data_IF_253640440604
#
_entry.id   IF_253640440604
#
_cell.length_a   1.000
_cell.length_b   1.000
_cell.length_c   1.000
_cell.angle_alpha   90.00
_cell.angle_beta   90.00
_cell.angle_gamma   90.00
#
_symmetry.space_group_name_H-M   'P 1'
#
loop_
_entity.id
_entity.type
_entity.pdbx_description
1 polymer ?
#
# COMPACT_ATOMS: atom_id res chain seq x y z
N UNK A 1 13.62 -19.95 23.17
CA UNK A 1 13.15 -18.68 23.39
C UNK A 1 14.08 -17.40 22.44
N UNK A 2 13.79 -17.30 21.54
CA UNK A 2 14.96 -15.93 20.66
C UNK A 2 14.47 -14.58 21.47
N UNK A 3 16.05 -14.42 21.45
CA UNK A 3 16.15 -12.77 21.96
C UNK A 3 15.32 -11.74 21.18
N UNK A 4 15.29 -10.59 21.74
CA UNK A 4 14.41 -9.42 21.13
C UNK A 4 15.08 -8.94 19.98
N UNK A 5 16.88 -8.98 19.98
CA UNK A 5 17.66 -8.70 18.90
C UNK A 5 17.29 -10.22 17.40
N UNK A 6 17.04 -11.16 18.33
CA UNK A 6 17.31 -12.60 16.97
C UNK A 6 16.05 -12.26 16.38
N UNK A 7 14.81 -11.99 16.78
CA UNK A 7 13.55 -11.40 16.47
C UNK A 7 13.45 -10.55 15.41
N UNK A 8 14.03 -9.12 15.83
CA UNK A 8 14.21 -8.31 14.98
C UNK A 8 15.02 -8.52 13.87
N UNK A 9 16.02 -8.87 13.88
CA UNK A 9 17.24 -9.62 13.14
C UNK A 9 16.26 -10.56 11.41
N UNK A 10 15.80 -11.55 12.88
CA UNK A 10 14.88 -12.44 11.75
C UNK A 10 14.15 -11.77 10.80
N UNK A 11 12.89 -10.83 11.34
CA UNK A 11 11.95 -9.83 10.30
C UNK A 11 12.60 -8.61 9.42
N UNK A 12 13.92 -8.74 9.49
CA UNK A 12 14.77 -7.94 8.30
C UNK A 12 15.39 -9.03 7.31
N UNK A 13 15.42 -10.25 7.90
CA UNK A 13 15.78 -11.24 6.60
C UNK A 13 14.86 -11.82 6.10
N UNK A 14 13.87 -12.13 6.98
CA UNK A 14 12.73 -12.71 6.43
C UNK A 14 12.00 -11.37 5.43
N UNK A 15 12.24 -10.43 5.74
CA UNK A 15 11.51 -9.40 4.66
C UNK A 15 12.03 -8.65 3.36
N UNK A 16 13.80 -9.06 3.31
CA UNK A 16 14.91 -8.55 2.56
C UNK A 16 14.29 -9.42 1.13
N UNK A 17 13.91 -10.53 0.68
CA UNK A 17 13.36 -10.60 -0.32
C UNK A 17 12.73 -10.21 -1.46
N UNK A 18 11.57 -9.47 -0.38
CA UNK A 18 10.31 -8.45 -1.17
C UNK A 18 11.40 -6.84 -1.15
N UNK A 19 12.25 -6.72 -1.21
CA UNK A 19 13.25 -5.53 -1.59
C UNK A 19 13.08 -5.57 -3.31
N UNK A 20 13.29 -6.35 -3.71
CA UNK A 20 13.72 -7.09 -5.35
C UNK A 20 12.33 -5.92 -6.12
N UNK A 21 10.83 -5.91 -5.38
CA UNK A 21 9.61 -5.48 -5.93
C UNK A 21 9.60 -3.84 -5.05
N UNK A 22 9.65 -3.84 -4.19
CA UNK A 22 9.42 -2.41 -3.35
C UNK A 22 10.52 -1.64 -3.53
N UNK A 23 12.06 -1.65 -4.08
CA UNK A 23 13.03 -0.69 -4.46
C UNK A 23 12.16 -0.26 -5.93
N UNK A 24 12.67 -0.87 -6.68
CA UNK A 24 12.20 -0.35 -8.16
C UNK A 24 10.46 0.04 -7.99
N UNK A 25 9.62 -0.28 -7.32
CA UNK A 25 8.34 0.65 -7.19
C UNK A 25 7.94 2.19 -6.42
N UNK A 26 8.93 2.21 -5.31
CA UNK A 26 9.88 3.20 -4.30
C UNK A 26 10.44 4.26 -5.45
N UNK A 27 11.16 3.65 -6.45
CA UNK A 27 11.55 5.06 -7.54
C UNK A 27 10.61 5.47 -8.35
N UNK A 28 9.93 4.65 -9.05
CA UNK A 28 8.75 5.11 -9.11
C UNK A 28 7.56 5.49 -9.25
N UNK A 29 7.39 5.02 -8.18
CA UNK A 29 6.64 6.52 -6.91
C UNK A 29 7.16 7.53 -6.60
N UNK A 30 8.35 7.90 -6.41
CA UNK A 30 9.24 9.54 -6.57
C UNK A 30 8.75 10.08 -7.63
N UNK A 31 9.36 9.36 -8.76
CA UNK A 31 9.35 9.81 -10.23
C UNK A 31 8.07 10.22 -10.59
N UNK A 32 7.10 9.33 -10.13
CA UNK A 32 5.69 9.80 -10.54
C UNK A 32 5.22 11.34 -9.87
N UNK A 33 5.72 11.59 -8.79
CA UNK A 33 5.63 12.54 -8.04
C UNK A 33 6.12 13.61 -8.53
N UNK A 34 7.06 13.89 -8.69
CA UNK A 34 7.81 15.00 -10.02
C UNK A 34 7.39 15.21 -11.45
N UNK A 35 7.42 14.35 -11.93
CA UNK A 35 6.52 14.18 -13.53
C UNK A 35 5.32 14.51 -13.56
N UNK A 36 4.21 14.55 -12.43
CA UNK A 36 3.26 14.92 -12.20
C UNK A 36 2.93 16.67 -12.09
N UNK A 37 4.29 17.15 -11.38
CA UNK A 37 4.40 18.69 -11.23
C UNK A 37 4.35 18.93 -9.81
N UNK A 38 4.62 17.94 -9.26
CA UNK A 38 4.36 17.88 -7.41
C UNK A 38 6.13 18.76 -6.95
N UNK A 39 5.63 19.31 -5.91
CA UNK A 39 7.21 20.08 -4.96
C UNK A 39 7.69 18.60 -5.05
N UNK A 40 9.20 18.03 -4.97
CA UNK A 40 9.56 17.40 -4.86
C UNK A 40 9.90 17.16 -2.78
N UNK A 41 9.82 18.34 -2.21
CA UNK A 41 9.64 17.86 -0.59
C UNK A 41 8.42 17.51 -0.43
N UNK A 42 7.40 17.85 -1.11
CA UNK A 42 6.11 17.27 -0.78
C UNK A 42 6.10 15.70 -1.34
N UNK A 43 6.13 15.38 -2.07
CA UNK A 43 6.41 13.94 -2.69
C UNK A 43 7.33 13.34 -1.59
N UNK A 44 8.14 13.40 -1.22
CA UNK A 44 8.76 12.78 -0.27
C UNK A 44 8.57 12.78 1.20
N UNK A 45 7.61 13.98 1.77
CA UNK A 45 7.13 13.87 2.80
C UNK A 45 6.06 13.35 2.95
N UNK A 46 4.98 12.17 2.28
CA UNK A 46 4.47 12.05 1.64
C UNK A 46 4.29 10.32 2.21
N UNK A 47 5.90 9.97 1.66
CA UNK A 47 6.68 8.91 2.23
C UNK A 47 6.67 8.43 3.27
N UNK A 48 7.07 9.71 4.67
CA UNK A 48 7.08 9.67 5.75
C UNK A 48 5.53 9.66 6.29
N UNK A 49 4.36 10.75 5.69
CA UNK A 49 3.04 10.63 6.19
C UNK A 49 2.22 9.50 6.18
N UNK A 50 2.27 9.03 4.77
CA UNK A 50 1.35 8.05 4.43
C UNK A 50 1.94 6.65 4.26
N UNK A 51 3.61 5.99 3.99
CA UNK A 51 4.45 5.07 3.73
C UNK A 51 3.12 4.16 3.33
N UNK A 52 2.74 3.89 2.14
CA UNK A 52 1.67 3.59 1.35
C UNK A 52 2.03 3.73 0.10
N UNK A 53 2.59 3.07 -1.36
CA UNK A 53 2.77 3.46 -2.62
C UNK A 53 2.13 3.45 -3.47
N UNK A 54 0.50 2.44 -2.60
CA UNK A 54 -0.12 2.71 -3.66
C UNK A 54 -1.58 3.69 -3.51
N UNK A 55 -1.27 4.11 -1.88
CA UNK A 55 -2.07 5.25 -1.76
C UNK A 55 -1.41 6.61 -2.12
N UNK A 56 -0.06 6.71 -2.09
CA UNK A 56 0.39 7.90 -2.39
C UNK A 56 0.58 8.03 -3.95
N UNK A 57 0.62 7.03 -4.81
CA UNK A 57 0.08 6.98 -6.37
C UNK A 57 -1.13 7.51 -6.62
N UNK A 58 -2.05 7.28 -5.86
CA UNK A 58 -3.42 7.16 -6.17
C UNK A 58 -3.66 8.86 -5.65
N UNK A 59 -3.05 9.25 -4.21
CA UNK A 59 -3.43 10.84 -3.60
C UNK A 59 -2.66 11.74 -4.99
N UNK A 60 -1.45 11.51 -5.30
CA UNK A 60 -1.40 12.50 -6.47
C UNK A 60 -2.06 12.26 -7.64
N UNK A 61 -2.04 11.05 -8.35
CA UNK A 61 -3.16 11.01 -9.60
C UNK A 61 -4.12 11.88 -9.90
N UNK A 62 -5.50 11.84 -8.64
CA UNK A 62 -6.32 12.22 -8.23
C UNK A 62 -6.74 13.73 -7.85
N UNK A 63 -5.25 14.42 -7.67
CA UNK A 63 -5.07 15.39 -7.28
C UNK A 63 -4.60 16.58 -8.64
N UNK A 64 -3.67 15.63 -9.34
CA UNK A 64 -3.21 16.06 -10.62
C UNK A 64 -4.10 15.88 -11.66
N UNK A 65 -5.32 15.21 -11.56
CA UNK A 65 -6.10 15.35 -12.86
C UNK A 65 -7.21 16.24 -11.83
N UNK A 66 -7.26 17.12 -11.18
CA UNK A 66 -8.36 18.05 -11.03
C UNK A 66 -9.46 17.70 -9.76
N UNK A 67 -9.40 16.25 -9.25
CA UNK A 67 -10.04 16.28 -8.43
C UNK A 67 -10.20 16.62 -6.93
N UNK A 68 -10.77 16.97 -6.23
CA UNK A 68 -10.53 17.78 -4.75
C UNK A 68 -9.55 16.99 -3.84
N UNK A 69 -9.20 17.57 -3.20
CA UNK A 69 -8.28 17.89 -1.87
C UNK A 69 -9.24 16.18 -1.04
N UNK A 70 -10.34 16.54 -0.77
CA UNK A 70 -11.22 15.69 -0.24
C UNK A 70 -11.42 14.40 -0.76
N UNK A 71 -11.68 14.41 -2.14
CA UNK A 71 -11.98 13.04 -3.19
C UNK A 71 -10.63 12.06 -2.84
N UNK A 72 -9.38 13.30 -3.08
CA UNK A 72 -7.86 12.32 -2.91
C UNK A 72 -7.31 11.80 -1.60
N UNK A 73 -8.16 12.85 -0.07
CA UNK A 73 -8.28 11.86 0.94
C UNK A 73 -8.82 10.47 1.55
N UNK A 74 -10.07 10.89 0.49
CA UNK A 74 -11.08 9.66 0.98
C UNK A 74 -10.48 8.47 -0.36
N UNK A 75 -9.96 8.33 -1.03
CA UNK A 75 -9.32 7.27 -2.03
C UNK A 75 -8.16 6.68 -1.32
N UNK A 76 -7.52 7.69 -0.19
CA UNK A 76 -6.53 7.34 0.16
C UNK A 76 -6.63 6.23 1.22
N UNK A 77 -8.08 6.95 2.59
CA UNK A 77 -8.55 6.21 3.38
C UNK A 77 -9.13 4.56 2.83
N UNK A 78 -10.18 4.86 1.72
CA UNK A 78 -10.34 3.51 1.45
C UNK A 78 -9.27 2.60 0.86
N UNK A 79 -8.25 3.01 0.08
CA UNK A 79 -6.82 1.85 -0.07
C UNK A 79 -6.44 1.71 1.04
N UNK A 80 -6.21 2.62 2.10
CA UNK A 80 -5.19 1.96 3.34
C UNK A 80 -6.24 1.39 4.47
N UNK A 81 -7.50 0.92 4.15
CA UNK A 81 -9.04 0.51 5.01
C UNK A 81 -7.86 -0.89 5.14
N UNK A 82 -7.57 -1.80 4.69
CA UNK A 82 -7.06 -3.01 4.81
C UNK A 82 -6.02 -2.82 5.99
N UNK A 83 -5.76 -1.72 6.24
CA UNK A 83 -4.26 -1.97 7.66
C UNK A 83 -5.39 -2.37 8.19
N UNK A 84 -6.89 -1.78 8.77
CA UNK A 84 -7.85 -2.39 9.90
C UNK A 84 -7.87 -3.87 10.19
N UNK A 85 -7.59 -4.00 9.44
CA UNK A 85 -7.87 -5.77 8.43
C UNK A 85 -6.41 -6.61 9.24
N UNK A 86 -5.41 -6.08 9.04
CA UNK A 86 -4.05 -5.97 9.65
C UNK A 86 -4.01 -6.00 11.05
N UNK A 87 -4.02 -4.98 11.10
CA UNK A 87 -4.47 -4.64 12.61
C UNK A 87 -5.47 -5.45 13.45
N UNK A 88 -6.52 -5.77 13.10
CA UNK A 88 -7.42 -7.30 14.01
C UNK A 88 -6.58 -8.15 13.93
N UNK A 89 -6.03 -8.98 12.55
CA UNK A 89 -5.46 -10.29 13.04
C UNK A 89 -3.92 -9.95 13.61
N UNK A 90 -3.31 -8.97 13.68
CA UNK A 90 -2.35 -8.87 14.64
C UNK A 90 -2.39 -8.58 15.88
N UNK A 91 -3.99 -8.22 16.28
CA UNK A 91 -4.55 -7.84 17.59
C UNK A 91 -3.84 -9.19 18.93
N UNK A 92 -4.50 -10.44 18.48
CA UNK A 92 -3.77 -11.42 19.32
C UNK A 92 -2.50 -11.16 19.62
N UNK A 93 -1.51 -11.00 18.72
CA UNK A 93 -0.14 -10.87 19.01
C UNK A 93 0.35 -10.09 20.04
N UNK A 94 -0.53 -9.02 19.77
CA UNK A 94 0.07 -7.47 20.20
C UNK A 94 -0.82 -6.97 21.57
N UNK A 95 -1.28 -8.35 21.75
CA UNK A 95 -2.54 -7.42 22.84
C UNK A 95 -2.19 -6.83 24.34
N UNK A 96 -1.08 -7.90 25.02
CA UNK A 96 -0.26 -7.25 25.99
C UNK A 96 0.67 -5.89 25.90
N UNK A 97 0.72 -5.35 24.89
CA UNK A 97 1.52 -4.08 24.72
C UNK A 97 0.49 -2.79 24.87
N UNK A 98 1.25 -2.20 25.60
CA UNK A 98 0.68 -0.46 25.91
C UNK A 98 0.28 0.32 24.80
N UNK A 99 -0.77 1.05 24.52
CA UNK A 99 -1.41 1.54 23.78
C UNK A 99 -0.30 2.63 22.56
N UNK A 100 0.54 3.42 23.02
CA UNK A 100 1.73 3.85 22.28
C UNK A 100 2.51 2.99 21.76
N UNK A 101 2.95 1.94 22.21
CA UNK A 101 4.09 0.95 21.80
C UNK A 101 3.15 0.10 20.38
N UNK A 102 1.75 -0.20 20.69
CA UNK A 102 0.66 -0.42 19.48
C UNK A 102 0.37 0.45 18.00
N UNK A 103 0.32 1.78 18.57
CA UNK A 103 0.15 2.79 17.91
C UNK A 103 1.25 2.92 16.92
N UNK A 104 2.73 2.81 17.46
CA UNK A 104 4.29 3.04 16.64
C UNK A 104 4.37 1.72 15.89
N UNK A 105 3.84 0.81 16.34
CA UNK A 105 4.27 -0.47 15.76
C UNK A 105 3.22 -0.63 14.42
N UNK A 106 1.84 -0.18 14.87
CA UNK A 106 0.73 0.46 13.33
C UNK A 106 1.52 0.43 12.01
N UNK A 107 2.16 1.85 12.07
CA UNK A 107 2.48 2.44 11.75
C UNK A 107 3.88 1.78 10.81
N UNK A 108 4.36 1.02 11.28
CA UNK A 108 5.53 -0.12 10.61
C UNK A 108 4.88 -1.10 9.67
N UNK A 109 3.39 -0.94 9.65
CA UNK A 109 2.85 -2.49 9.22
C UNK A 109 2.18 -1.95 7.66
N UNK A 110 3.24 -2.55 6.94
CA UNK A 110 2.70 -2.44 5.42
C UNK A 110 2.57 -4.31 5.03
N UNK A 111 1.83 -4.46 4.00
CA UNK A 111 1.63 -5.42 3.04
C UNK A 111 2.34 -6.54 3.31
N UNK A 112 3.53 -6.22 2.81
CA UNK A 112 4.68 -7.32 2.55
C UNK A 112 4.86 -8.06 4.18
N UNK A 113 5.25 -6.68 5.38
CA UNK A 113 5.60 -6.51 6.19
C UNK A 113 4.25 -7.61 7.37
N UNK A 114 3.45 -7.29 7.34
CA UNK A 114 1.89 -8.50 7.84
C UNK A 114 2.07 -9.62 7.27
N UNK A 115 2.43 -9.89 5.91
CA UNK A 115 2.34 -11.44 5.49
C UNK A 115 3.56 -12.15 6.09
N UNK A 116 4.51 -11.85 6.04
CA UNK A 116 5.77 -12.37 6.43
C UNK A 116 5.82 -12.47 8.30
N UNK A 117 5.18 -11.31 8.79
CA UNK A 117 4.77 -11.67 10.36
C UNK A 117 4.34 -12.78 10.79
N UNK A 118 2.81 -12.13 10.25
CA UNK A 118 2.14 -13.26 10.65
C UNK A 118 2.11 -14.44 9.97
N UNK A 119 2.97 -14.37 9.38
CA UNK A 119 3.17 -16.09 8.78
C UNK A 119 4.14 -16.92 10.07
N UNK A 120 5.48 -16.03 10.73
CA UNK A 120 6.23 -16.03 11.28
C UNK A 120 5.57 -16.21 12.79
N UNK A 121 4.57 -15.71 13.28
CA UNK A 121 3.85 -15.81 14.21
C UNK A 121 2.99 -16.96 14.62
N UNK A 122 2.45 -17.49 13.48
CA UNK A 122 1.91 -18.73 13.35
C UNK A 122 2.27 -19.75 13.36
N UNK A 123 3.95 -20.40 12.95
CA UNK A 123 4.94 -20.90 13.32
C UNK A 123 5.69 -20.93 14.72
N UNK A 124 5.60 -19.58 15.24
CA UNK A 124 6.36 -19.80 16.48
C UNK A 124 5.30 -19.44 17.97
N UNK A 125 4.00 -19.35 17.93
CA UNK A 125 3.37 -19.01 18.87
C UNK A 125 3.41 -18.46 20.17
N UNK A 126 4.52 -19.69 20.37
CA UNK A 126 5.04 -19.90 22.03
C UNK A 126 6.28 -18.58 21.86
N UNK A 127 6.74 -18.27 21.46
CA UNK A 127 7.77 -17.42 21.44
C UNK A 127 7.00 -15.95 21.84
N UNK A 128 8.02 -15.17 23.25
CA UNK A 128 7.71 -13.94 23.52
C UNK A 128 8.31 -13.03 22.55
N UNK A 129 7.37 -11.73 22.74
CA UNK A 129 8.04 -10.82 22.22
C UNK A 129 7.89 -10.48 20.54
N UNK A 130 6.74 -11.52 19.96
CA UNK A 130 7.22 -11.49 18.46
C UNK A 130 6.93 -10.36 17.93
N UNK A 131 6.76 -9.22 18.12
CA UNK A 131 6.42 -8.08 17.97
C UNK A 131 7.51 -7.45 17.28
N UNK A 132 8.88 -7.66 17.96
CA UNK A 132 10.04 -7.44 17.32
C UNK A 132 10.16 -8.25 15.89
N UNK A 133 10.04 -8.86 16.05
CA UNK A 133 9.92 -9.76 14.23
C UNK A 133 8.99 -8.47 13.00
N UNK A 134 8.04 -8.07 13.94
CA UNK A 134 7.38 -6.87 13.25
C UNK A 134 8.04 -5.63 12.98
N UNK A 135 8.87 -5.43 14.03
CA UNK A 135 9.82 -4.10 13.98
C UNK A 135 10.80 -4.55 13.17
N UNK A 136 11.16 -5.66 13.32
CA UNK A 136 12.04 -5.52 11.93
C UNK A 136 11.76 -5.41 10.80
N UNK A 137 10.85 -6.24 10.23
CA UNK A 137 10.44 -6.07 8.86
C UNK A 137 9.47 -5.24 8.35
N UNK A 138 9.31 -4.16 9.32
CA UNK A 138 8.84 -2.70 8.96
C UNK A 138 9.32 -1.60 9.13
N UNK A 139 10.58 -1.54 9.87
CA UNK A 139 11.81 -0.88 9.56
C UNK A 139 12.92 -1.08 8.31
N UNK A 140 13.14 -2.26 7.70
CA UNK A 140 13.70 -2.66 6.60
C UNK A 140 12.67 -2.17 5.61
N UNK A 141 11.71 -2.15 5.05
CA UNK A 141 10.69 -2.04 4.64
C UNK A 141 10.59 -0.52 4.49
N UNK A 142 10.26 0.45 5.66
CA UNK A 142 10.21 1.64 5.74
C UNK A 142 11.76 2.84 5.24
N UNK A 143 13.14 1.88 5.14
CA UNK A 143 14.04 2.44 5.00
C UNK A 143 14.94 2.24 3.97
N UNK A 144 14.14 1.03 3.12
CA UNK A 144 14.14 0.66 2.03
C UNK A 144 13.52 1.99 0.49
N UNK A 145 12.40 2.15 1.57
CA UNK A 145 11.16 2.89 0.56
C UNK A 145 11.72 4.16 1.36
N UNK A 146 11.86 4.95 1.91
CA UNK A 146 12.68 5.92 1.99
C UNK A 146 13.54 6.23 1.15
N UNK A 147 14.23 5.59 0.47
CA UNK A 147 15.99 5.85 0.30
C UNK A 147 15.57 5.25 -1.82
N UNK A 148 14.32 4.45 -2.24
CA UNK A 148 14.15 4.35 -3.03
C UNK A 148 12.79 5.77 -3.75
N UNK A 149 12.22 6.40 -2.86
CA UNK A 149 11.20 7.15 -3.09
C UNK A 149 12.37 8.20 -3.12
N UNK A 150 13.30 8.69 -2.94
CA UNK A 150 13.89 10.18 -2.80
C UNK A 150 15.08 9.68 -4.38
N UNK A 151 15.44 8.15 -4.52
CA UNK A 151 16.05 8.16 -5.15
C UNK A 151 15.34 8.60 -6.40
N UNK A 152 13.96 7.71 -6.59
CA UNK A 152 13.09 8.09 -7.58
C UNK A 152 12.90 9.71 -8.18
N UNK A 153 12.79 10.57 -6.87
CA UNK A 153 13.05 12.31 -6.99
C UNK A 153 13.67 12.80 -7.53
N UNK A 154 14.96 12.52 -7.42
CA UNK A 154 16.01 12.86 -7.88
C UNK A 154 16.44 12.48 -9.64
N UNK A 155 16.00 11.07 -9.83
CA UNK A 155 16.16 10.85 -11.12
C UNK A 155 14.90 10.86 -11.65
N UNK A 156 13.35 11.15 -11.28
CA UNK A 156 12.63 11.63 -12.11
C UNK A 156 12.96 13.18 -12.85
N UNK A 157 13.56 13.95 -11.77
CA UNK A 157 13.93 15.74 -12.63
C UNK A 157 15.04 15.42 -13.84
N UNK A 158 15.67 14.24 -14.01
CA UNK A 158 16.14 13.88 -15.47
C UNK A 158 16.22 12.94 -16.49
N UNK A 159 14.65 12.21 -16.01
CA UNK A 159 14.37 11.52 -17.45
C UNK A 159 13.41 12.42 -18.27
N UNK A 160 13.49 11.83 -19.31
CA UNK A 160 12.92 12.57 -20.60
C UNK A 160 11.34 12.65 -20.84
N UNK A 161 10.82 13.88 -21.33
CA UNK A 161 9.35 13.26 -21.10
C UNK A 161 8.93 12.53 -22.22
N UNK A 162 9.87 12.17 -22.79
CA UNK A 162 9.37 10.99 -24.38
C UNK A 162 9.30 9.74 -23.61
N UNK A 163 10.38 9.53 -22.63
CA UNK A 163 10.04 8.09 -22.10
C UNK A 163 8.54 7.45 -21.57
N UNK A 164 7.64 8.53 -21.26
CA UNK A 164 6.53 8.23 -21.60
C UNK A 164 6.42 7.46 -19.85
N UNK A 165 7.12 8.41 -18.96
CA UNK A 165 6.91 7.92 -17.31
C UNK A 165 5.14 7.78 -17.11
N UNK A 166 4.38 8.81 -17.88
CA UNK A 166 2.84 8.91 -17.38
C UNK A 166 1.79 7.67 -17.79
N UNK A 167 2.80 6.82 -18.63
CA UNK A 167 2.36 5.58 -19.19
C UNK A 167 2.60 4.40 -18.51
N UNK A 168 3.48 4.45 -17.45
CA UNK A 168 3.84 3.64 -16.60
C UNK A 168 3.20 3.03 -15.26
N UNK A 169 2.55 4.93 -14.89
CA UNK A 169 1.49 4.51 -14.23
C UNK A 169 0.07 3.69 -14.23
N UNK A 170 -0.53 3.92 -15.35
CA UNK A 170 -1.37 3.10 -15.36
C UNK A 170 -1.01 1.44 -15.31
N UNK A 171 0.24 1.06 -16.12
CA UNK A 171 0.74 -0.65 -15.77
C UNK A 171 1.05 -0.81 -14.43
N UNK A 172 1.60 0.06 -13.92
CA UNK A 172 1.63 -0.16 -12.30
C UNK A 172 0.75 -0.81 -11.31
N UNK A 173 -0.56 0.10 -12.09
CA UNK A 173 -1.45 -0.25 -11.09
C UNK A 173 -2.20 -1.38 -12.21
N UNK A 174 -1.92 -2.10 -13.16
CA UNK A 174 -2.20 -3.32 -13.94
C UNK A 174 -1.34 -4.20 -13.42
N UNK A 175 -0.33 -4.30 -13.08
CA UNK A 175 0.87 -4.72 -12.80
C UNK A 175 0.35 -5.70 -10.90
N UNK A 176 -0.34 -4.79 -10.14
CA UNK A 176 -0.06 -4.99 -8.92
C UNK A 176 -1.69 -5.72 -8.54
N UNK A 177 -2.74 -5.01 -9.93
CA UNK A 177 -4.32 -6.01 -9.80
C UNK A 177 -3.81 -7.29 -10.40
N UNK A 178 -2.65 -7.71 -11.62
CA UNK A 178 -3.02 -8.94 -12.01
C UNK A 178 -2.47 -9.96 -11.12
N UNK A 179 -1.47 -9.45 -10.12
CA UNK A 179 -1.04 -10.91 -9.45
C UNK A 179 -2.50 -11.23 -8.40
N UNK A 180 -3.66 -10.90 -7.96
CA UNK A 180 -4.73 -10.72 -7.55
C UNK A 180 -5.64 -11.57 -8.31
N UNK A 181 -5.88 -11.72 -9.72
CA UNK A 181 -6.99 -11.86 -10.55
C UNK A 181 -6.78 -13.73 -10.78
N UNK A 182 -6.42 -14.37 -10.00
CA UNK A 182 -6.36 -16.02 -9.86
C UNK A 182 -7.51 -16.51 -9.41
N UNK A 183 -8.71 -15.79 -9.25
CA UNK A 183 -9.79 -16.10 -8.65
C UNK A 183 -10.79 -15.67 -9.26
N UNK A 184 -12.20 -16.38 -9.53
CA UNK A 184 -13.08 -15.41 -10.85
C UNK A 184 -13.92 -14.38 -9.77
N UNK A 185 -13.87 -14.57 -8.76
CA UNK A 185 -14.59 -13.44 -8.10
C UNK A 185 -13.97 -11.96 -8.22
N UNK A 186 -12.51 -12.40 -8.28
CA UNK A 186 -11.67 -10.97 -8.02
C UNK A 186 -11.46 -10.42 -9.26
N UNK A 187 -12.04 -11.55 -10.48
CA UNK A 187 -12.21 -10.74 -12.24
C UNK A 187 -13.06 -9.78 -12.31
N UNK A 188 -14.41 -10.61 -11.21
CA UNK A 188 -15.92 -10.07 -11.43
C UNK A 188 -16.06 -8.54 -10.59
N UNK A 189 -15.18 -8.48 -9.75
CA UNK A 189 -14.86 -7.54 -8.44
C UNK A 189 -14.21 -6.30 -9.49
N UNK A 190 -13.49 -6.58 -10.31
CA UNK A 190 -12.70 -6.24 -11.19
C UNK A 190 -13.28 -4.94 -12.24
N UNK A 191 -13.77 -5.88 -12.84
CA UNK A 191 -14.61 -5.47 -14.24
C UNK A 191 -15.68 -4.59 -13.70
N UNK A 192 -16.75 -5.16 -12.44
CA UNK A 192 -17.67 -3.82 -12.21
C UNK A 192 -17.29 -2.67 -11.83
N UNK A 193 -15.60 -2.69 -11.36
CA UNK A 193 -15.51 -1.52 -10.57
C UNK A 193 -14.74 -0.67 -12.03
N UNK A 194 -14.15 -1.30 -12.41
CA UNK A 194 -13.95 -0.64 -14.03
C UNK A 194 -15.18 -0.37 -14.63
N UNK A 195 -16.28 -0.91 -15.41
CA UNK A 195 -17.89 -0.29 -15.55
C UNK A 195 -18.26 0.40 -15.33
N UNK A 196 -18.15 0.33 -13.80
CA UNK A 196 -19.27 1.82 -13.20
C UNK A 196 -18.09 3.03 -13.63
N UNK A 197 -17.11 2.69 -12.94
CA UNK A 197 -16.17 3.89 -13.66
C UNK A 197 -16.19 4.80 -14.45
N UNK A 198 -16.11 3.72 -15.62
CA UNK A 198 -16.49 4.17 -16.96
C UNK A 198 -18.21 5.43 -17.35
N UNK A 199 -19.43 4.10 -16.34
CA UNK A 199 -20.51 4.51 -16.05
C UNK A 199 -20.87 5.99 -15.51
N UNK A 200 -19.85 6.42 -14.55
CA UNK A 200 -19.80 7.29 -13.87
C UNK A 200 -18.76 8.64 -14.07
N UNK A 201 -18.08 8.52 -15.14
CA UNK A 201 -16.59 8.83 -15.91
C UNK A 201 -17.35 10.61 -15.50
N UNK A 202 -18.24 10.78 -15.74
CA UNK A 202 -18.63 12.49 -16.00
C UNK A 202 -19.13 12.86 -14.49
N UNK A 203 -19.11 11.82 -13.31
CA UNK A 203 -19.55 12.56 -12.25
C UNK A 203 -18.71 13.63 -11.59
N UNK A 204 -19.52 14.21 -11.08
CA UNK A 204 -19.02 15.93 -10.64
C UNK A 204 -17.82 15.58 -9.47
N UNK A 205 -16.72 16.57 -9.31
CA UNK A 205 -15.45 16.47 -8.81
C UNK A 205 -15.22 14.88 -8.79
N UNK A 206 -14.95 14.57 -10.11
CA UNK A 206 -14.12 13.01 -10.21
C UNK A 206 -14.68 11.52 -9.25
N UNK A 207 -16.04 12.41 -8.47
CA UNK A 207 -16.33 11.52 -7.39
C UNK A 207 -17.01 9.58 -8.16
N UNK A 208 -16.54 8.96 -9.35
CA UNK A 208 -16.80 7.99 -10.09
C UNK A 208 -15.22 7.17 -8.73
N UNK A 209 -14.03 7.69 -8.84
CA UNK A 209 -13.10 6.96 -8.55
C UNK A 209 -13.77 6.42 -6.40
N UNK A 210 -14.25 7.14 -6.45
CA UNK A 210 -15.08 6.52 -4.63
C UNK A 210 -16.71 5.79 -5.31
N UNK A 211 -17.33 6.10 -5.65
CA UNK A 211 -18.69 5.53 -5.99
C UNK A 211 -18.47 3.97 -6.94
N UNK A 212 -17.16 4.08 -7.60
CA UNK A 212 -17.02 2.45 -8.35
C UNK A 212 -16.77 1.43 -7.57
N UNK A 213 -15.00 1.63 -6.60
CA UNK A 213 -14.72 0.81 -5.76
C UNK A 213 -16.16 0.82 -4.45
N UNK A 214 -17.46 1.43 -4.37
CA UNK A 214 -18.22 0.86 -3.66
C UNK A 214 -18.96 0.07 -4.21
N UNK A 215 -19.32 -0.12 -5.43
CA UNK A 215 -20.02 -0.61 -6.44
C UNK A 215 -19.80 -2.15 -6.51
N UNK A 216 -18.43 -2.09 -6.33
CA UNK A 216 -17.65 -3.41 -6.31
C UNK A 216 -17.25 -3.96 -5.22
N UNK A 217 -16.97 -3.37 -4.23
CA UNK A 217 -17.42 -4.13 -2.83
C UNK A 217 -18.57 -4.79 -2.56
N UNK A 218 -20.21 -3.88 -2.94
CA UNK A 218 -21.33 -4.51 -2.68
C UNK A 218 -21.24 -5.69 -3.61
N UNK A 219 -20.88 -5.62 -4.90
CA UNK A 219 -21.14 -7.15 -5.57
C UNK A 219 -20.30 -8.18 -4.94
N UNK A 220 -18.78 -8.06 -4.21
CA UNK A 220 -17.91 -8.52 -3.56
C UNK A 220 -19.18 -9.17 -2.76
N UNK A 221 -19.60 -8.27 -1.77
CA UNK A 221 -20.32 -8.76 -0.84
C UNK A 221 -21.36 -9.97 -0.82
N UNK A 222 -22.13 -9.50 -2.24
CA UNK A 222 -23.00 -10.74 -2.54
C UNK A 222 -22.29 -11.88 -3.08
N UNK A 223 -21.14 -12.05 -3.71
CA UNK A 223 -20.35 -13.18 -4.10
C UNK A 223 -19.95 -13.89 -2.98
N UNK A 224 -19.70 -13.25 -2.13
CA UNK A 224 -19.60 -13.87 -0.17
C UNK A 224 -20.44 -14.80 -0.08
N UNK A 225 -22.05 -14.54 0.05
CA UNK A 225 -22.71 -14.81 0.51
C UNK A 225 -23.50 -15.63 -0.71
N UNK A 226 -23.43 -15.77 -1.66
CA UNK A 226 -23.91 -17.41 -2.12
C UNK A 226 -22.75 -18.21 -2.47
N UNK A 227 -21.75 -18.03 -1.99
CA UNK A 227 -21.01 -19.35 -1.43
C UNK A 227 -20.88 -19.95 0.03
N UNK A 228 -21.70 -19.45 0.76
CA UNK A 228 -21.99 -19.62 2.14
C UNK A 228 -23.30 -20.87 1.82
#
# INVERSE_FOLDING_TARGET
>A
MLSKKQLFTRGMLDISPHMISVIPFGIICGAIGVDLGFNPYLVYAMSFIIFGGASQIVFLQVLSGGASSLVAVTSVGIINSRHLLYGAVLSEYLEKLSLIKKLLISYFVVDQGFAESNKFFKKNKNEQHLHYHLIGTGCTMWVCWQIATLSGIILGSFVPEELGLKFTIPLTFIAIVVQDLKKIDHLIVMITCGLSSLLFFDAPFKSYILISPFIALFVASLLLRLKK
#
